data_IF_322214780632
#
_entry.id   IF_322214780632
#
_cell.length_a   1.000
_cell.length_b   1.000
_cell.length_c   1.000
_cell.angle_alpha   90.00
_cell.angle_beta   90.00
_cell.angle_gamma   90.00
#
_symmetry.space_group_name_H-M   'P 1'
#
loop_
_entity.id
_entity.type
_entity.pdbx_description
1 polymer ?
#
# COMPACT_ATOMS: atom_id res chain seq x y z
N UNK A 1 3.55 -18.16 23.88
CA UNK A 1 2.57 -19.27 24.02
C UNK A 1 3.25 -20.36 23.55
N UNK A 2 3.29 -20.28 22.04
CA UNK A 2 3.82 -21.26 21.29
C UNK A 2 5.20 -21.55 21.63
N UNK A 3 6.53 -20.69 21.89
CA UNK A 3 7.40 -21.07 22.07
C UNK A 3 7.68 -21.67 23.62
N UNK A 4 6.65 -21.15 24.67
CA UNK A 4 6.55 -21.53 25.68
C UNK A 4 6.30 -23.35 25.75
N UNK A 5 4.99 -23.56 25.27
CA UNK A 5 4.61 -24.80 24.96
C UNK A 5 5.90 -25.63 23.86
N UNK A 6 6.30 -25.17 23.08
CA UNK A 6 7.85 -25.65 22.77
C UNK A 6 8.80 -26.30 23.51
N UNK A 7 9.26 -25.37 24.54
CA UNK A 7 10.07 -25.15 25.44
C UNK A 7 9.59 -26.16 27.17
N UNK A 8 7.95 -26.72 26.75
CA UNK A 8 8.25 -27.26 27.85
C UNK A 8 8.01 -25.99 29.10
N UNK A 9 7.86 -24.84 28.94
CA UNK A 9 7.57 -23.89 30.29
C UNK A 9 6.56 -24.00 30.86
N UNK A 10 6.12 -23.80 31.93
CA UNK A 10 5.27 -23.81 32.36
C UNK A 10 4.08 -23.00 32.38
N UNK A 11 2.60 -23.45 32.14
CA UNK A 11 1.96 -22.53 31.39
C UNK A 11 1.53 -21.01 32.13
N UNK A 12 1.69 -21.39 33.52
CA UNK A 12 1.25 -20.15 34.66
C UNK A 12 2.70 -19.34 34.51
N UNK A 13 4.25 -19.51 34.18
CA UNK A 13 5.45 -18.40 33.76
C UNK A 13 4.93 -17.61 32.66
N UNK A 14 4.55 -18.89 31.67
CA UNK A 14 4.42 -17.92 30.39
C UNK A 14 3.42 -17.03 30.18
N UNK A 15 1.73 -17.00 30.81
CA UNK A 15 1.10 -16.28 31.35
C UNK A 15 1.20 -14.96 31.99
N UNK A 16 2.06 -15.48 33.10
CA UNK A 16 2.70 -14.57 33.82
C UNK A 16 3.97 -13.18 32.99
N UNK A 17 4.38 -13.94 32.17
CA UNK A 17 4.99 -13.18 31.56
C UNK A 17 4.30 -12.39 30.47
N UNK A 18 3.62 -12.53 29.76
CA UNK A 18 2.65 -12.06 29.09
C UNK A 18 1.92 -10.68 29.98
N UNK A 19 1.41 -11.19 31.05
CA UNK A 19 0.75 -10.30 31.60
C UNK A 19 1.49 -9.30 32.10
N UNK A 20 2.40 -9.38 32.17
CA UNK A 20 3.67 -8.06 32.40
C UNK A 20 3.55 -6.96 31.33
N UNK A 21 3.21 -7.80 30.14
CA UNK A 21 3.93 -6.53 29.04
C UNK A 21 2.33 -6.42 28.36
N UNK A 22 1.33 -6.72 28.16
CA UNK A 22 -0.08 -6.18 27.84
C UNK A 22 -0.38 -4.97 28.42
N UNK A 23 -0.21 -4.50 29.26
CA UNK A 23 -0.55 -3.16 29.39
C UNK A 23 0.83 -2.41 29.35
N UNK A 24 1.65 -2.28 28.91
CA UNK A 24 2.51 -1.49 28.26
C UNK A 24 2.36 -1.72 26.74
N UNK A 25 1.92 -2.28 26.20
CA UNK A 25 1.91 -2.27 24.51
C UNK A 25 0.21 -1.64 24.58
N UNK A 26 -0.73 -2.28 25.33
CA UNK A 26 -2.19 -1.40 25.33
C UNK A 26 -1.95 0.24 25.59
N UNK A 27 -1.51 1.00 26.84
CA UNK A 27 -0.87 2.24 26.60
C UNK A 27 0.01 2.57 25.69
N UNK A 28 0.68 1.90 24.86
CA UNK A 28 1.37 2.27 24.31
C UNK A 28 0.63 3.14 22.69
N UNK A 29 -0.26 1.49 22.12
CA UNK A 29 -1.54 1.99 21.28
C UNK A 29 -2.58 2.92 21.78
N UNK A 30 -2.88 2.80 22.57
CA UNK A 30 -3.68 4.26 23.12
C UNK A 30 -3.29 5.57 23.06
N UNK A 31 -1.74 5.64 23.21
CA UNK A 31 -1.20 6.97 23.54
C UNK A 31 -1.59 7.68 22.11
N UNK A 32 -1.28 7.12 21.09
CA UNK A 32 -1.46 7.52 19.72
C UNK A 32 -1.87 6.61 18.80
N UNK A 33 -3.11 7.10 18.64
CA UNK A 33 -4.11 6.20 17.96
C UNK A 33 -3.79 6.22 15.82
N UNK A 34 -3.99 5.61 15.64
CA UNK A 34 -3.75 5.67 13.81
C UNK A 34 -5.17 5.90 13.54
N UNK A 35 -5.59 7.17 12.85
CA UNK A 35 -6.94 7.80 12.26
C UNK A 35 -6.86 7.74 10.65
N UNK A 36 -7.27 6.92 10.33
CA UNK A 36 -7.26 6.59 8.76
C UNK A 36 -7.66 5.36 8.43
N UNK A 37 -7.75 5.58 7.05
CA UNK A 37 -8.46 4.49 5.89
C UNK A 37 -6.82 3.99 5.48
N UNK A 38 -6.52 2.90 5.80
CA UNK A 38 -5.07 2.80 4.82
C UNK A 38 -5.09 1.19 3.78
N UNK A 39 -4.65 1.63 2.81
CA UNK A 39 -4.42 -0.14 1.75
C UNK A 39 -2.92 -0.09 1.97
N UNK A 40 -2.18 -1.60 2.69
CA UNK A 40 -1.38 -2.22 2.43
C UNK A 40 -0.85 -3.01 1.01
N UNK A 41 0.22 -3.39 0.50
CA UNK A 41 0.76 -4.14 0.43
C UNK A 41 2.13 -3.52 0.21
N UNK A 42 2.38 -4.90 -0.38
CA UNK A 42 4.33 -5.72 -0.49
C UNK A 42 4.89 -6.99 -1.17
N UNK A 43 5.61 -6.84 -0.81
CA UNK A 43 6.39 -8.59 -1.61
C UNK A 43 7.03 -9.42 -0.77
N UNK A 44 6.88 -8.77 1.50
CA UNK A 44 7.89 -9.47 2.08
C UNK A 44 7.16 -10.83 2.80
N UNK A 45 6.03 -10.30 2.93
CA UNK A 45 4.62 -11.50 4.17
C UNK A 45 4.58 -10.88 5.45
N UNK A 46 5.61 -9.73 5.80
CA UNK A 46 5.11 -9.57 6.97
C UNK A 46 4.06 -8.25 6.67
N UNK A 47 3.33 -7.62 5.52
CA UNK A 47 2.37 -7.19 5.10
C UNK A 47 0.95 -7.50 6.00
N UNK A 48 0.86 -8.54 6.23
CA UNK A 48 -0.24 -9.16 7.36
C UNK A 48 -0.13 -8.87 8.49
N UNK A 49 1.05 -8.69 9.04
CA UNK A 49 1.36 -8.06 10.46
C UNK A 49 1.43 -6.93 10.52
N UNK A 50 1.97 -6.31 9.98
CA UNK A 50 1.61 -4.54 9.85
C UNK A 50 0.12 -4.47 9.92
N UNK A 51 -1.18 -4.89 8.60
CA UNK A 51 -1.93 -4.51 8.56
C UNK A 51 -2.90 -5.05 9.68
N UNK A 52 -2.32 -5.93 10.39
CA UNK A 52 -2.83 -6.16 11.66
C UNK A 52 -2.48 -5.24 13.06
N UNK A 53 -1.13 -4.64 13.13
CA UNK A 53 -1.06 -3.60 14.18
C UNK A 53 -1.93 -2.27 13.83
N UNK A 54 -2.02 -1.68 12.52
CA UNK A 54 -2.63 -1.16 11.97
C UNK A 54 -4.01 -0.78 12.50
N UNK A 55 -4.73 -2.05 12.60
CA UNK A 55 -6.19 -2.23 12.72
C UNK A 55 -6.40 -2.13 14.37
N UNK A 56 -4.89 -2.96 14.85
CA UNK A 56 -4.88 -2.71 16.59
C UNK A 56 -4.49 -1.37 16.94
N UNK A 57 -4.06 -0.67 15.94
CA UNK A 57 -3.58 0.80 16.63
C UNK A 57 -4.61 1.59 16.06
N UNK A 58 -5.93 1.42 15.51
CA UNK A 58 -7.38 2.00 15.33
C UNK A 58 -7.44 2.49 14.00
N UNK A 59 -6.45 2.12 12.69
CA UNK A 59 -6.92 2.58 11.24
C UNK A 59 -7.53 1.04 10.99
N UNK A 60 -8.44 2.21 10.18
CA UNK A 60 -9.18 1.29 9.19
C UNK A 60 -8.48 0.62 7.76
N UNK A 61 -8.12 -0.86 7.62
CA UNK A 61 -7.31 -1.73 6.63
C UNK A 61 -8.44 -2.26 5.72
N UNK A 62 -9.08 -2.02 4.49
CA UNK A 62 -9.92 -2.65 4.19
C UNK A 62 -9.51 -3.81 3.29
N UNK A 63 -7.79 -3.57 3.02
CA UNK A 63 -7.03 -4.71 1.81
C UNK A 63 -5.60 -4.25 2.18
N UNK A 64 -5.23 -5.67 2.52
CA UNK A 64 -3.80 -6.43 2.57
C UNK A 64 -3.18 -6.92 0.99
N UNK A 65 -2.58 -7.02 0.53
CA UNK A 65 -2.34 -7.21 -0.65
C UNK A 65 -0.16 -8.25 -0.32
N UNK A 66 -0.08 -9.12 -0.72
CA UNK A 66 1.27 -9.77 -0.32
C UNK A 66 1.73 -10.61 -1.54
N UNK A 67 2.83 -10.38 -2.23
CA UNK A 67 3.12 -10.99 -3.54
C UNK A 67 3.72 -12.77 -2.96
N UNK A 68 4.06 -12.77 -1.52
CA UNK A 68 3.82 -14.32 -1.19
C UNK A 68 2.84 -15.11 -1.15
N UNK A 69 3.31 -16.45 -1.70
CA UNK A 69 2.06 -17.64 -1.45
C UNK A 69 1.29 -17.53 0.54
N UNK A 70 0.39 -18.18 0.15
CA UNK A 70 -0.49 -18.49 1.09
C UNK A 70 0.59 -19.40 1.73
N UNK A 71 0.90 -19.34 3.07
CA UNK A 71 1.34 -20.75 4.05
C UNK A 71 0.37 -20.67 5.40
N UNK A 72 0.92 -22.21 5.75
CA UNK A 72 0.45 -22.34 7.04
C UNK A 72 0.41 -21.47 8.24
N UNK A 73 1.74 -20.73 8.20
CA UNK A 73 2.09 -19.53 9.05
C UNK A 73 1.30 -18.44 8.67
N UNK A 74 1.37 -17.84 7.67
CA UNK A 74 0.20 -16.48 7.44
C UNK A 74 -1.36 -17.01 7.60
N UNK A 75 -1.80 -17.73 7.88
CA UNK A 75 -3.04 -18.78 8.24
C UNK A 75 -3.57 -17.80 9.12
N UNK A 76 -3.22 -18.28 10.27
CA UNK A 76 -3.98 -17.34 11.58
C UNK A 76 -4.24 -15.99 11.65
N UNK A 77 -3.48 -15.12 10.84
CA UNK A 77 -3.16 -13.47 10.33
C UNK A 77 -4.31 -13.47 9.62
N UNK A 78 -4.45 -14.34 8.37
CA UNK A 78 -5.47 -14.01 7.59
C UNK A 78 -6.79 -14.26 7.97
N UNK A 79 -6.89 -15.20 8.69
CA UNK A 79 -8.09 -15.51 9.49
C UNK A 79 -8.85 -14.22 10.46
N UNK A 80 -7.63 -14.08 11.38
CA UNK A 80 -7.93 -12.67 12.31
C UNK A 80 -8.31 -11.26 11.59
N UNK A 81 -7.55 -11.03 10.02
CA UNK A 81 -7.74 -9.86 9.10
C UNK A 81 -9.35 -9.94 8.15
N UNK A 82 -9.47 -11.12 8.11
CA UNK A 82 -10.87 -11.42 7.53
C UNK A 82 -11.81 -11.10 8.71
N UNK A 83 -11.79 -11.75 9.48
CA UNK A 83 -12.56 -11.48 10.62
C UNK A 83 -12.50 -9.72 10.65
N UNK A 84 -11.78 -9.09 10.94
CA UNK A 84 -12.04 -7.89 10.77
C UNK A 84 -12.18 -6.57 9.92
N UNK A 85 -12.66 -7.60 8.73
CA UNK A 85 -13.38 -6.84 7.49
C UNK A 85 -12.45 -6.26 6.41
N UNK A 86 -11.02 -6.63 6.90
CA UNK A 86 -9.58 -6.77 6.04
C UNK A 86 -9.69 -7.77 4.81
N UNK A 87 -9.58 -7.52 3.44
CA UNK A 87 -9.53 -8.57 2.38
C UNK A 87 -8.03 -8.66 2.12
N UNK A 88 -7.63 -10.14 2.53
CA UNK A 88 -6.53 -10.63 1.68
C UNK A 88 -6.10 -11.17 0.86
N UNK A 89 -5.48 -10.72 -0.15
CA UNK A 89 -4.90 -10.63 -1.46
C UNK A 89 -3.59 -11.37 -1.50
N UNK A 90 -3.43 -13.18 -1.46
CA UNK A 90 -1.95 -13.85 -1.76
C UNK A 90 -1.52 -13.69 -3.26
N UNK A 91 -0.37 -13.50 -3.97
CA UNK A 91 -0.04 -13.64 -4.98
C UNK A 91 -0.41 -12.39 -6.26
N UNK A 92 -0.48 -11.50 -4.85
CA UNK A 92 -1.18 -9.79 -5.33
C UNK A 92 -0.22 -9.34 -6.65
N UNK A 93 -0.73 -8.89 -7.75
CA UNK A 93 -0.04 -8.07 -8.54
C UNK A 93 -0.52 -6.75 -8.25
N UNK A 94 0.67 -5.97 -9.35
CA UNK A 94 0.06 -4.39 -8.98
C UNK A 94 -1.06 -3.72 -9.47
N UNK A 95 -1.96 -4.60 -10.14
CA UNK A 95 -3.10 -3.90 -10.95
C UNK A 95 -4.28 -4.30 -9.91
N UNK A 96 -3.91 -5.45 -9.36
CA UNK A 96 -4.95 -5.87 -7.80
C UNK A 96 -4.91 -4.68 -6.78
N UNK A 97 -3.69 -4.48 -6.86
CA UNK A 97 -3.20 -3.23 -5.67
C UNK A 97 -3.43 -1.82 -5.99
N UNK A 98 -3.85 -1.10 -7.11
CA UNK A 98 -3.84 -0.49 -7.85
C UNK A 98 -5.42 -0.54 -7.57
N UNK A 99 -6.33 -1.69 -8.00
CA UNK A 99 -7.51 -1.50 -7.93
C UNK A 99 -8.12 -1.81 -6.68
N UNK A 100 -7.67 -2.07 -5.86
CA UNK A 100 -7.75 -1.55 -3.97
C UNK A 100 -7.87 -0.08 -3.40
N UNK A 101 -6.95 0.25 -3.93
CA UNK A 101 -6.26 1.81 -3.83
C UNK A 101 -7.77 2.55 -4.37
N UNK A 102 -8.06 2.10 -5.97
CA UNK A 102 -9.15 2.58 -6.61
C UNK A 102 -10.76 2.76 -5.82
N UNK A 103 -10.76 1.46 -5.34
CA UNK A 103 -12.04 1.00 -4.87
C UNK A 103 -12.20 1.68 -3.35
N UNK A 104 -11.00 1.18 -2.32
CA UNK A 104 -11.27 2.17 -1.18
C UNK A 104 -10.98 3.15 -0.82
N UNK A 105 -10.43 4.19 -1.67
CA UNK A 105 -9.74 5.46 -1.52
C UNK A 105 -9.20 5.71 -0.58
N UNK A 106 -8.25 4.93 0.05
CA UNK A 106 -7.22 5.40 1.38
C UNK A 106 -6.85 6.49 1.10
N UNK A 107 -6.70 7.34 2.87
CA UNK A 107 -6.19 8.49 2.94
C UNK A 107 -4.72 7.61 2.96
N UNK A 108 -3.56 6.77 2.87
CA UNK A 108 -2.60 6.38 2.90
C UNK A 108 -3.12 5.02 1.80
N UNK A 109 -1.75 4.68 0.77
CA UNK A 109 -1.80 4.31 0.34
C UNK A 109 0.07 3.57 0.90
N UNK A 110 0.26 2.05 1.36
CA UNK A 110 1.29 2.02 1.79
C UNK A 110 1.90 0.58 0.95
N UNK A 111 2.87 0.23 -0.08
CA UNK A 111 3.29 -0.37 -1.29
C UNK A 111 4.45 -0.79 -1.36
N UNK A 112 4.52 -1.10 -2.11
CA UNK A 112 5.67 -1.48 -3.43
C UNK A 112 6.00 -0.41 -3.73
N UNK A 113 7.42 0.27 -4.62
CA UNK A 113 7.50 1.34 -5.39
C UNK A 113 6.46 1.46 -6.11
N UNK A 114 6.11 0.88 -7.23
CA UNK A 114 4.96 0.57 -8.21
C UNK A 114 3.65 1.53 -7.78
N UNK A 115 3.58 1.25 -7.10
CA UNK A 115 2.52 1.30 -6.60
C UNK A 115 1.83 2.92 -5.74
N UNK A 116 3.25 3.22 -4.89
CA UNK A 116 3.83 4.13 -4.52
C UNK A 116 3.81 5.87 -5.40
N UNK A 117 4.50 5.23 -6.40
CA UNK A 117 4.41 6.00 -7.58
C UNK A 117 3.16 6.54 -8.35
N UNK A 118 2.41 5.38 -8.91
CA UNK A 118 0.67 5.89 -9.08
C UNK A 118 0.13 6.58 -8.03
N UNK A 119 0.23 6.38 -6.68
CA UNK A 119 -0.53 7.25 -6.00
C UNK A 119 -0.05 8.95 -5.83
N UNK A 120 1.31 8.46 -5.54
CA UNK A 120 1.83 10.29 -6.18
C UNK A 120 1.96 10.35 -6.92
N UNK A 121 1.59 10.43 -8.18
CA UNK A 121 1.38 10.94 -9.22
C UNK A 121 -0.24 11.68 -9.28
N UNK A 122 -0.80 10.80 -8.87
CA UNK A 122 -2.45 11.06 -7.91
C UNK A 122 -2.74 12.08 -6.94
N UNK A 123 -1.50 12.92 -6.65
CA UNK A 123 -1.98 13.33 -5.25
C UNK A 123 -2.13 12.25 -4.39
N UNK A 124 -2.25 11.46 -4.15
CA UNK A 124 -3.16 10.79 -2.85
C UNK A 124 -1.38 10.18 -2.13
N UNK A 125 -1.34 10.21 -1.01
CA UNK A 125 -0.02 10.10 0.13
C UNK A 125 0.04 8.43 0.16
N UNK A 126 1.71 8.31 0.13
CA UNK A 126 2.09 7.05 -0.17
C UNK A 126 3.45 6.81 0.05
N UNK A 127 3.59 5.65 0.65
CA UNK A 127 4.45 5.23 1.45
C UNK A 127 5.31 4.00 1.13
N UNK A 128 6.62 3.83 1.12
CA UNK A 128 6.96 2.95 0.73
C UNK A 128 7.11 1.50 1.65
N UNK A 129 6.88 0.53 1.48
CA UNK A 129 6.52 -0.62 2.51
C UNK A 129 8.19 -0.78 3.22
N UNK A 130 8.64 -1.74 2.26
CA UNK A 130 10.18 -2.13 3.52
C UNK A 130 11.02 -0.80 3.92
N UNK A 131 11.23 0.27 3.41
CA UNK A 131 11.94 0.81 4.51
C UNK A 131 11.20 1.74 4.93
N UNK A 132 9.89 2.11 5.05
CA UNK A 132 9.24 2.72 6.14
C UNK A 132 8.70 2.51 7.19
N UNK A 133 8.17 0.91 6.83
CA UNK A 133 7.28 0.14 7.45
C UNK A 133 7.93 -1.17 8.29
N UNK A 134 8.59 -2.01 7.57
CA UNK A 134 8.99 -3.16 7.86
C UNK A 134 10.10 -2.71 8.60
N UNK A 135 11.07 -1.96 8.50
CA UNK A 135 12.46 -1.46 9.08
C UNK A 135 12.26 -1.11 10.71
N UNK A 136 11.08 -1.20 10.75
CA UNK A 136 10.59 -0.27 12.23
C UNK A 136 10.44 -1.64 13.30
N UNK A 137 10.49 -1.24 14.57
CA UNK A 137 9.77 -2.72 15.15
C UNK A 137 8.42 -2.73 14.70
N UNK A 138 7.55 -3.88 15.13
CA UNK A 138 6.52 -4.26 15.08
C UNK A 138 6.30 -4.78 15.90
N UNK A 139 6.94 -5.48 17.18
CA UNK A 139 6.50 -5.92 18.33
C UNK A 139 6.67 -4.71 19.34
N UNK A 140 5.89 -5.85 20.92
CA UNK A 140 5.63 -4.86 21.69
C UNK A 140 5.64 -3.61 22.15
N UNK A 141 6.33 -2.94 23.17
CA UNK A 141 5.96 -1.82 23.29
C UNK A 141 6.60 -0.66 22.47
N UNK A 142 8.20 -0.64 21.63
CA UNK A 142 8.27 0.09 20.57
C UNK A 142 7.47 0.08 19.48
N UNK A 143 6.93 -1.13 19.04
CA UNK A 143 6.14 -1.19 17.86
C UNK A 143 5.11 -0.43 17.73
N UNK A 144 4.15 -0.82 19.03
CA UNK A 144 2.87 0.15 18.76
C UNK A 144 3.29 1.76 18.69
N UNK A 145 3.98 2.48 19.07
CA UNK A 145 4.19 3.75 19.11
C UNK A 145 5.02 4.49 17.47
N UNK A 146 5.87 3.61 17.11
CA UNK A 146 6.49 3.86 16.15
C UNK A 146 6.00 4.07 14.77
N UNK A 147 4.45 3.33 14.69
CA UNK A 147 4.08 3.39 13.28
C UNK A 147 3.12 4.51 13.52
N UNK A 148 2.28 5.00 14.28
CA UNK A 148 1.52 6.00 14.72
C UNK A 148 1.92 7.29 14.44
N UNK A 149 3.13 7.73 14.46
CA UNK A 149 3.89 9.72 14.03
C UNK A 149 4.05 9.07 12.62
N UNK A 150 4.71 7.97 12.21
CA UNK A 150 4.74 7.75 10.36
C UNK A 150 3.27 8.07 9.63
N UNK A 151 2.49 7.28 9.95
CA UNK A 151 0.95 6.76 9.06
C UNK A 151 0.15 8.37 9.16
N UNK A 152 0.01 8.91 10.82
CA UNK A 152 -0.64 9.58 10.66
C UNK A 152 0.09 11.32 10.39
N UNK A 153 1.34 11.70 10.25
CA UNK A 153 1.96 12.37 9.46
C UNK A 153 2.23 12.38 8.06
N UNK A 154 1.59 11.14 7.27
CA UNK A 154 1.66 11.03 6.05
C UNK A 154 0.35 11.35 5.49
N UNK A 155 -0.92 10.86 6.15
CA UNK A 155 -2.45 11.49 6.09
C UNK A 155 -2.39 12.71 6.41
N UNK A 156 -1.50 13.50 7.48
CA UNK A 156 -1.44 14.85 7.62
C UNK A 156 -0.88 15.41 5.95
N UNK A 157 -0.16 15.38 5.38
CA UNK A 157 0.50 15.82 4.26
C UNK A 157 -0.21 16.22 2.84
N UNK A 158 -1.58 15.48 3.16
CA UNK A 158 -2.80 15.60 1.99
C UNK A 158 -2.76 17.08 0.69
N UNK A 159 -3.09 17.82 2.48
CA UNK A 159 -3.00 19.13 2.23
C UNK A 159 -1.70 19.92 0.99
N UNK A 160 -0.54 19.17 1.29
CA UNK A 160 0.98 19.39 0.91
C UNK A 160 0.95 18.69 -0.88
N UNK A 161 0.18 17.74 -0.59
CA UNK A 161 -0.14 17.05 -2.27
C UNK A 161 -1.17 17.46 -3.22
N UNK A 162 -2.37 18.30 -2.50
CA UNK A 162 -3.08 18.87 -3.22
C UNK A 162 -2.47 20.75 -3.69
N UNK A 163 -2.39 20.93 -2.76
CA UNK A 163 -0.85 22.25 -3.29
C UNK A 163 -0.16 22.22 -4.19
N UNK A 164 0.56 21.07 -3.98
CA UNK A 164 1.28 20.82 -5.61
C UNK A 164 1.10 20.05 -6.84
N UNK A 165 -0.07 19.68 -6.57
CA UNK A 165 -0.75 19.07 -7.97
C UNK A 165 -1.84 20.39 -8.53
N UNK A 166 -2.27 21.48 -7.54
CA UNK A 166 -2.37 22.57 -8.15
C UNK A 166 -1.80 23.79 -8.60
N UNK A 167 -0.48 23.75 -7.72
CA UNK A 167 0.60 24.41 -8.61
C UNK A 167 1.38 23.75 -10.21
N UNK A 168 1.64 22.94 -9.96
CA UNK A 168 2.05 21.88 -11.23
C UNK A 168 1.26 21.50 -12.46
N UNK A 169 -0.14 21.70 -12.21
CA UNK A 169 -1.19 20.87 -13.02
C UNK A 169 -0.81 19.58 -14.10
N UNK A 170 -0.76 20.44 -15.35
CA UNK A 170 0.10 19.16 -16.32
C UNK A 170 1.20 19.23 -16.04
N UNK A 171 2.15 19.52 -15.52
CA UNK A 171 3.50 19.85 -16.41
C UNK A 171 4.30 18.22 -16.01
N UNK A 172 4.91 17.95 -17.22
CA UNK A 172 5.77 16.93 -17.31
C UNK A 172 4.47 15.61 -17.78
N UNK A 173 3.05 15.65 -18.03
CA UNK A 173 2.20 14.87 -18.57
C UNK A 173 2.44 14.80 -20.61
N UNK A 174 1.68 13.80 -20.58
CA UNK A 174 1.52 13.51 -22.17
C UNK A 174 2.98 13.84 -22.60
N UNK A 175 2.56 14.36 -23.98
CA UNK A 175 3.56 14.98 -24.82
C UNK A 175 5.13 15.56 -24.11
N UNK A 176 4.58 16.42 -23.19
CA UNK A 176 5.46 17.14 -22.27
C UNK A 176 6.31 16.39 -21.79
N UNK A 177 6.10 15.01 -21.41
CA UNK A 177 6.88 13.99 -20.29
C UNK A 177 8.04 13.75 -20.87
N UNK A 178 9.07 13.45 -19.25
CA UNK A 178 10.31 12.94 -19.64
C UNK A 178 11.67 14.02 -19.44
N UNK A 179 12.48 14.44 -19.75
CA UNK A 179 13.61 14.89 -19.75
C UNK A 179 13.79 15.75 -21.34
N UNK A 180 13.79 16.68 -21.25
CA UNK A 180 14.30 17.74 -22.25
C UNK A 180 15.31 18.66 -22.06
N UNK A 181 15.80 18.70 -23.47
CA UNK A 181 16.81 19.48 -23.41
C UNK A 181 16.27 21.38 -23.86
N UNK A 182 15.53 20.68 -24.81
CA UNK A 182 14.39 22.45 -24.45
C UNK A 182 13.03 22.32 -24.62
N UNK A 183 12.71 23.11 -24.60
CA UNK A 183 10.60 23.24 -24.74
C UNK A 183 10.17 22.18 -25.59
N UNK A 184 9.47 21.08 -24.88
CA UNK A 184 8.43 20.30 -25.93
C UNK A 184 7.80 20.90 -26.98
N UNK A 185 7.68 20.81 -28.17
CA UNK A 185 6.97 21.85 -28.89
C UNK A 185 5.88 20.59 -29.29
N UNK A 186 4.53 20.43 -29.49
CA UNK A 186 3.28 19.87 -29.90
C UNK A 186 3.59 19.73 -31.53
N UNK A 187 3.19 18.36 -31.92
CA UNK A 187 3.38 18.22 -33.73
C UNK A 187 1.65 17.62 -33.71
N UNK A 188 0.77 18.23 -34.00
CA UNK A 188 -0.57 17.51 -34.49
C UNK A 188 -0.74 17.55 -35.41
N UNK A 189 -0.21 17.88 -36.56
CA UNK A 189 0.32 17.53 -37.73
C UNK A 189 0.32 16.12 -37.71
N UNK A 190 1.50 15.66 -37.06
CA UNK A 190 2.57 14.36 -37.29
C UNK A 190 1.23 13.22 -36.64
N UNK A 191 0.38 13.89 -35.23
CA UNK A 191 -0.61 12.98 -34.64
C UNK A 191 -1.73 12.82 -35.59
N UNK A 192 -1.87 13.67 -36.90
CA UNK A 192 -3.25 13.18 -37.57
C UNK A 192 -2.83 12.71 -38.46
N UNK A 193 -1.78 12.69 -39.03
CA UNK A 193 -1.13 11.72 -40.21
C UNK A 193 -1.11 10.69 -40.02
N UNK A 194 -0.47 9.90 -38.59
CA UNK A 194 0.20 8.75 -38.45
C UNK A 194 -1.54 7.90 -38.03
N UNK A 195 -2.47 9.03 -37.47
CA UNK A 195 -4.29 8.81 -37.28
C UNK A 195 -4.28 8.03 -38.42
N UNK A 196 -4.09 8.99 -39.50
CA UNK A 196 -5.11 8.66 -41.21
C UNK A 196 -3.71 7.12 -41.61
N UNK A 197 -2.87 7.06 -41.31
CA UNK A 197 -1.52 5.89 -41.77
C UNK A 197 -2.30 4.96 -41.09
N UNK A 198 -2.92 4.84 -39.10
CA UNK A 198 -3.15 3.10 -38.92
C UNK A 198 -4.33 3.23 -38.91
N UNK A 199 -5.32 4.02 -39.38
CA UNK A 199 -6.83 3.58 -40.15
C UNK A 199 -6.41 3.19 -41.30
N UNK A 200 -5.79 3.49 -42.23
CA UNK A 200 -5.96 3.15 -43.40
C UNK A 200 -4.94 1.48 -43.62
N UNK A 201 -3.89 0.99 -42.74
CA UNK A 201 -3.63 -0.28 -42.43
C UNK A 201 -4.62 -0.86 -41.64
N UNK A 202 -5.12 -0.71 -40.36
CA UNK A 202 -6.40 -1.39 -40.10
C UNK A 202 -7.60 -1.84 -40.73
N UNK A 203 -7.96 -0.47 -42.22
CA UNK A 203 -8.79 -1.31 -42.67
C UNK A 203 -8.46 -2.23 -43.88
N UNK A 204 -7.56 -2.21 -43.97
CA UNK A 204 -6.32 -3.34 -44.85
C UNK A 204 -6.79 -4.74 -44.29
N UNK A 205 -5.96 -4.56 -43.03
CA UNK A 205 -6.30 -6.25 -42.68
C UNK A 205 -7.62 -6.35 -42.05
N UNK A 206 -8.40 -5.57 -41.57
CA UNK A 206 -9.82 -5.99 -41.90
C UNK A 206 -10.71 -7.28 -43.10
N UNK A 207 -10.03 -6.20 -44.13
CA UNK A 207 -10.17 -6.68 -45.76
C UNK A 207 -9.29 -8.05 -45.97
N UNK A 208 -8.37 -8.50 -45.46
CA UNK A 208 -7.51 -9.54 -45.56
C UNK A 208 -7.89 -10.79 -44.65
N UNK A 209 -8.68 -10.27 -43.67
CA UNK A 209 -9.32 -11.26 -42.50
C UNK A 209 -10.68 -11.61 -42.91
N UNK A 210 -11.12 -10.88 -44.09
CA UNK A 210 -12.51 -11.29 -44.71
C UNK A 210 -12.46 -11.92 -45.77
N UNK A 211 -11.38 -12.21 -46.29
CA UNK A 211 -11.05 -13.59 -47.27
C UNK A 211 -10.64 -14.72 -46.54
#
# INVERSE_FOLDING_TARGET
>A
RAIGEAAEVPSAQVEAAIAAFIPAIRGALARSPIHGMVTVSGYEGSELLVARLLIESGATVPYVGTACPRTPWSEPDRVWLEAHGCEVQYRASLEQDLAAVDRHRPQLAIGTTPLVQACKQRGLPALYFTNLISARPLMGPAGAGSLAQVINGAIANQARFDTMRDFFGDTGAGDKAGIWSDTPVLRPEFRADTRRQVIKIMKRRKAEEML
#
